data_IF_471764246672
#
_entry.id   IF_471764246672
#
_cell.length_a   1.000
_cell.length_b   1.000
_cell.length_c   1.000
_cell.angle_alpha   90.00
_cell.angle_beta   90.00
_cell.angle_gamma   90.00
#
_symmetry.space_group_name_H-M   'P 1'
#
loop_
_entity.id
_entity.type
_entity.pdbx_description
1 polymer ?
#
# COMPACT_ATOMS: atom_id res chain seq x y z
N UNK A 1 10.81 -12.76 2.29
CA UNK A 1 11.15 -12.75 1.36
C UNK A 1 11.60 -14.30 1.10
N UNK A 2 13.04 -14.64 1.50
CA UNK A 2 13.66 -15.80 1.53
C UNK A 2 12.69 -17.08 2.01
N UNK A 3 11.93 -16.98 3.42
CA UNK A 3 11.09 -17.78 3.67
C UNK A 3 10.37 -18.27 3.46
N UNK A 4 9.60 -17.05 2.65
CA UNK A 4 8.41 -17.37 2.04
C UNK A 4 8.61 -17.80 0.80
N UNK A 5 9.30 -17.51 -0.31
CA UNK A 5 10.13 -18.45 -1.36
C UNK A 5 10.25 -19.96 -1.04
N UNK A 6 10.88 -19.92 -0.21
CA UNK A 6 11.08 -21.64 0.40
C UNK A 6 9.29 -22.43 0.72
N UNK A 7 8.90 -22.27 1.23
CA UNK A 7 7.51 -22.33 1.46
C UNK A 7 6.71 -22.39 0.69
N UNK A 8 6.53 -21.17 -0.15
CA UNK A 8 5.10 -20.99 -1.17
C UNK A 8 5.97 -21.84 -2.23
N UNK A 9 6.97 -21.90 -2.60
CA UNK A 9 7.69 -22.02 -3.98
C UNK A 9 7.74 -21.16 -5.19
N UNK A 10 7.46 -19.81 -4.62
CA UNK A 10 7.30 -18.52 -5.61
C UNK A 10 7.38 -17.38 -4.68
N UNK A 11 8.18 -16.42 -5.22
CA UNK A 11 8.47 -15.40 -4.24
C UNK A 11 7.19 -14.66 -4.67
N UNK A 12 5.97 -14.24 -3.41
CA UNK A 12 5.45 -13.29 -3.23
C UNK A 12 5.40 -11.83 -3.22
N UNK A 13 6.77 -11.18 -3.42
CA UNK A 13 7.23 -9.97 -3.31
C UNK A 13 7.53 -9.87 -4.96
N UNK A 14 6.73 -9.04 -5.70
CA UNK A 14 7.48 -8.32 -6.91
C UNK A 14 8.95 -7.50 -6.77
N UNK A 15 7.65 -6.40 -6.43
CA UNK A 15 9.19 -5.07 -5.74
C UNK A 15 8.92 -4.59 -4.27
N UNK A 16 9.85 -3.81 -4.01
CA UNK A 16 9.61 -3.30 -2.44
C UNK A 16 10.01 -1.66 -2.77
N UNK A 17 9.21 -0.95 -2.24
CA UNK A 17 10.11 0.93 -2.47
C UNK A 17 9.67 1.15 -1.17
N UNK A 18 11.11 1.73 -0.29
CA UNK A 18 11.29 2.61 0.92
C UNK A 18 10.99 3.94 0.57
N UNK A 19 10.44 5.14 1.54
CA UNK A 19 10.96 6.47 1.68
C UNK A 19 10.71 6.70 3.00
N UNK A 20 11.47 7.59 3.33
CA UNK A 20 11.71 8.48 4.51
C UNK A 20 11.27 9.75 4.25
N UNK A 21 10.40 10.05 4.70
CA UNK A 21 9.92 12.15 4.46
C UNK A 21 11.03 12.49 4.86
N UNK A 22 11.18 13.57 4.04
CA UNK A 22 12.09 15.19 4.51
C UNK A 22 11.95 15.28 5.35
N UNK A 23 13.01 16.24 6.24
CA UNK A 23 13.04 16.64 7.17
C UNK A 23 12.26 17.54 7.29
N UNK A 24 12.43 18.64 6.14
CA UNK A 24 11.08 19.83 5.97
C UNK A 24 9.65 19.37 5.82
N UNK A 25 9.21 18.43 5.54
CA UNK A 25 7.97 17.81 5.34
C UNK A 25 7.33 17.35 7.23
N UNK A 26 8.66 16.75 7.72
CA UNK A 26 8.16 16.20 9.29
C UNK A 26 8.28 17.33 9.64
N UNK A 27 8.92 18.46 9.80
CA UNK A 27 8.57 19.57 10.32
C UNK A 27 7.93 20.79 10.66
N UNK A 28 7.32 20.53 9.07
CA UNK A 28 5.68 21.29 8.83
C UNK A 28 4.97 20.22 9.47
N UNK A 29 4.79 19.58 9.20
CA UNK A 29 3.79 18.31 9.97
C UNK A 29 3.83 17.87 11.45
N UNK A 30 4.67 17.95 11.94
CA UNK A 30 5.00 18.52 13.50
C UNK A 30 4.20 19.66 14.29
N UNK A 31 4.71 21.21 12.89
CA UNK A 31 3.61 22.08 13.81
C UNK A 31 2.07 22.53 13.19
N UNK A 32 2.02 21.55 12.35
CA UNK A 32 0.74 21.29 12.02
C UNK A 32 -0.35 20.59 12.68
N UNK A 33 0.18 19.17 13.72
CA UNK A 33 -0.30 18.87 14.92
C UNK A 33 -0.37 19.46 16.11
N UNK A 34 0.76 20.44 16.33
CA UNK A 34 0.98 21.10 17.59
C UNK A 34 1.92 20.40 18.39
N UNK A 35 3.08 19.60 18.03
CA UNK A 35 3.93 18.97 18.54
C UNK A 35 5.51 19.36 17.71
N UNK A 36 5.91 19.25 19.35
CA UNK A 36 7.59 19.81 19.46
C UNK A 36 8.48 19.04 18.24
N UNK A 37 9.35 20.16 17.69
CA UNK A 37 9.93 19.42 16.30
C UNK A 37 11.73 18.73 16.69
N UNK A 38 11.02 17.58 17.31
CA UNK A 38 12.12 16.74 18.03
C UNK A 38 11.96 15.04 17.19
N UNK A 39 13.10 14.50 17.18
CA UNK A 39 12.75 12.58 16.41
C UNK A 39 12.35 12.40 17.19
N UNK A 40 11.65 12.46 18.52
CA UNK A 40 10.50 11.71 19.25
C UNK A 40 9.17 11.96 18.34
N UNK A 41 9.11 13.42 18.44
CA UNK A 41 7.64 13.70 17.86
C UNK A 41 7.39 12.84 16.37
N UNK A 42 8.62 13.13 15.55
CA UNK A 42 8.58 12.57 13.91
C UNK A 42 8.70 10.98 14.28
N UNK A 43 9.08 10.85 14.97
CA UNK A 43 9.35 9.17 14.70
C UNK A 43 8.06 8.10 15.44
N UNK A 44 7.54 8.84 16.73
CA UNK A 44 7.52 8.04 18.02
C UNK A 44 5.46 8.40 17.70
N UNK A 45 5.19 9.81 16.94
CA UNK A 45 3.57 10.17 17.02
C UNK A 45 3.31 10.47 15.26
N UNK A 46 4.02 11.09 14.31
CA UNK A 46 3.63 10.76 13.26
C UNK A 46 3.68 9.47 12.44
N UNK A 47 2.50 9.17 12.05
CA UNK A 47 2.62 8.21 11.81
C UNK A 47 2.88 7.48 10.12
N UNK A 48 3.21 8.51 9.60
CA UNK A 48 3.76 7.96 7.88
C UNK A 48 4.61 8.67 7.76
N UNK A 49 6.05 8.70 8.86
CA UNK A 49 7.08 9.45 8.53
C UNK A 49 8.27 8.49 8.01
N UNK A 50 7.83 6.95 7.69
CA UNK A 50 8.45 6.26 7.12
C UNK A 50 7.12 5.38 6.21
N UNK A 51 7.51 5.63 5.29
CA UNK A 51 6.53 4.67 4.22
C UNK A 51 7.31 3.50 3.39
N UNK A 52 6.45 2.59 3.41
CA UNK A 52 7.13 1.09 3.15
C UNK A 52 6.09 0.92 1.94
N UNK A 53 6.63 0.22 0.51
CA UNK A 53 5.48 -0.15 -0.45
C UNK A 53 5.83 -1.83 -0.50
N UNK A 54 4.91 -2.42 -0.61
CA UNK A 54 5.41 -3.90 -1.11
C UNK A 54 4.56 -4.07 -1.87
N UNK A 55 4.53 -4.48 -3.09
CA UNK A 55 4.05 -4.67 -4.53
C UNK A 55 3.80 -6.34 -4.55
N UNK A 56 2.72 -6.92 -4.38
CA UNK A 56 2.49 -8.29 -4.67
C UNK A 56 2.15 -8.92 -6.19
N UNK A 57 2.27 -10.11 -6.62
CA UNK A 57 1.67 -11.00 -7.20
C UNK A 57 0.51 -11.31 -7.73
N UNK A 58 -0.01 -11.30 -6.65
CA UNK A 58 -1.39 -11.86 -6.82
C UNK A 58 -2.12 -11.28 -5.09
N UNK A 59 -3.46 -11.51 -4.46
CA UNK A 59 -4.09 -10.49 -3.95
C UNK A 59 -3.92 -11.59 -2.72
N UNK A 60 -4.12 -12.46 -2.55
CA UNK A 60 -3.73 -13.40 -1.56
C UNK A 60 -2.65 -13.43 -0.85
N UNK A 61 -1.29 -13.15 -1.56
CA UNK A 61 0.24 -12.79 -0.92
C UNK A 61 -0.06 -11.28 0.05
N UNK A 62 -0.83 -10.14 -0.54
CA UNK A 62 -1.05 -8.88 0.14
C UNK A 62 -1.46 -9.47 1.73
N UNK A 63 -2.63 -10.52 1.44
CA UNK A 63 -2.63 -10.68 3.07
C UNK A 63 -2.00 -11.66 3.89
N UNK A 64 -1.41 -12.99 2.97
CA UNK A 64 -0.39 -13.52 3.95
C UNK A 64 0.76 -12.50 4.06
N UNK A 65 1.38 -11.38 3.61
CA UNK A 65 2.56 -10.66 4.04
C UNK A 65 1.84 -9.75 5.03
N UNK A 66 0.69 -9.53 4.91
CA UNK A 66 0.10 -8.32 6.21
C UNK A 66 0.25 -9.51 7.62
N UNK A 67 -0.13 -10.76 7.46
CA UNK A 67 -0.22 -11.84 8.49
C UNK A 67 1.05 -12.54 8.96
N UNK A 68 1.88 -12.42 8.38
CA UNK A 68 3.56 -12.40 8.42
C UNK A 68 3.79 -11.27 9.31
N UNK A 69 3.57 -10.25 8.45
CA UNK A 69 4.12 -8.69 9.47
C UNK A 69 3.81 -8.91 10.65
N UNK A 70 2.21 -8.94 10.96
CA UNK A 70 2.20 -9.10 12.21
C UNK A 70 2.38 -10.23 13.37
N UNK A 71 3.06 -11.42 12.68
CA UNK A 71 3.33 -12.66 13.83
C UNK A 71 4.72 -12.07 13.94
N UNK A 72 5.57 -10.95 13.44
CA UNK A 72 6.79 -10.95 14.03
C UNK A 72 6.87 -10.10 15.70
N UNK A 73 7.48 -10.60 16.24
CA UNK A 73 7.29 -10.11 17.64
C UNK A 73 7.56 -8.65 17.80
N UNK A 74 8.36 -7.97 17.35
CA UNK A 74 8.76 -6.45 17.55
C UNK A 74 7.97 -5.19 16.62
N UNK A 75 6.89 -6.06 16.23
CA UNK A 75 5.84 -5.04 15.41
C UNK A 75 4.12 -5.27 16.16
N UNK A 76 4.42 -4.42 15.95
CA UNK A 76 2.24 -4.07 16.74
C UNK A 76 1.70 -3.37 16.00
N UNK A 77 0.42 -4.01 15.28
CA UNK A 77 -0.69 -3.22 15.11
C UNK A 77 -0.98 -1.67 15.45
N UNK A 78 -1.20 -0.95 14.68
CA UNK A 78 -1.72 0.77 14.94
C UNK A 78 -3.15 1.28 14.51
N UNK A 79 -3.09 0.84 13.29
CA UNK A 79 -4.12 0.88 12.08
C UNK A 79 -4.31 0.35 11.03
N UNK A 80 -5.49 0.01 10.49
CA UNK A 80 -5.32 -0.84 9.15
C UNK A 80 -6.59 -0.54 8.30
N UNK A 81 -6.37 -0.02 6.97
CA UNK A 81 -7.53 -0.25 6.47
C UNK A 81 -7.24 -0.88 5.10
N UNK A 82 -8.62 -1.77 4.76
CA UNK A 82 -8.85 -2.66 3.50
C UNK A 82 -9.12 -2.07 2.49
N UNK A 83 -8.82 -1.15 1.50
CA UNK A 83 -9.13 -0.40 0.02
C UNK A 83 -9.20 -1.43 -0.66
N UNK A 84 -8.96 -2.66 -0.36
CA UNK A 84 -9.19 -3.79 -1.72
C UNK A 84 -10.27 -4.27 -1.66
N UNK A 85 -10.88 -4.26 -0.06
CA UNK A 85 -12.56 -4.72 -0.12
C UNK A 85 -13.01 -3.50 0.38
N UNK A 86 -12.74 -2.76 0.23
CA UNK A 86 -13.65 -1.60 0.31
C UNK A 86 -12.94 -0.34 -0.57
N UNK A 87 -12.61 -0.66 -1.88
CA UNK A 87 -12.32 0.59 -2.67
C UNK A 87 -12.47 1.99 -2.34
N UNK A 88 -11.98 2.69 -2.68
CA UNK A 88 -12.43 4.05 -2.62
C UNK A 88 -13.42 4.51 -4.04
N UNK A 89 -14.42 5.82 -3.71
CA UNK A 89 -15.13 6.17 -4.56
C UNK A 89 -14.89 6.23 -6.07
N UNK A 90 -13.46 7.04 -5.95
CA UNK A 90 -12.42 6.72 -7.12
C UNK A 90 -12.13 5.84 -7.95
N UNK A 91 -11.78 4.25 -7.17
CA UNK A 91 -11.66 3.18 -8.06
C UNK A 91 -10.09 3.07 -6.75
N UNK A 92 -9.34 3.76 -6.18
CA UNK A 92 -8.16 3.00 -5.38
C UNK A 92 -8.36 2.09 -4.45
N UNK A 93 -7.51 1.31 -4.91
CA UNK A 93 -7.36 -0.09 -3.78
C UNK A 93 -5.87 0.15 -3.29
N UNK A 94 -5.67 -0.79 -2.40
CA UNK A 94 -4.64 -0.85 -1.82
C UNK A 94 -4.87 -1.42 -0.18
N UNK A 95 -3.83 -2.31 0.50
CA UNK A 95 -4.23 -2.80 2.10
C UNK A 95 -3.32 -1.32 2.54
N UNK A 96 -3.69 -0.53 3.29
CA UNK A 96 -2.91 -0.01 4.28
C UNK A 96 -2.64 -0.15 5.58
N UNK A 97 -1.52 -0.80 5.96
CA UNK A 97 -1.34 -0.65 7.51
C UNK A 97 -0.36 0.70 8.20
N UNK A 98 -0.58 0.44 9.70
CA UNK A 98 0.08 1.60 10.58
C UNK A 98 0.97 0.31 11.65
N UNK A 99 2.11 0.45 11.91
CA UNK A 99 2.80 -0.46 12.83
C UNK A 99 3.79 0.72 13.12
N UNK A 100 4.09 -0.35 14.48
CA UNK A 100 4.94 0.16 15.56
C UNK A 100 5.77 -0.68 15.70
N UNK A 101 7.37 -0.37 15.24
CA UNK A 101 8.41 -1.40 15.08
C UNK A 101 9.04 -1.00 16.54
N UNK A 102 9.18 -1.84 17.48
CA UNK A 102 9.99 -1.73 18.90
C UNK A 102 9.69 -0.38 19.68
N UNK A 103 8.53 -0.71 19.99
CA UNK A 103 7.46 -0.01 21.25
C UNK A 103 7.63 2.25 20.22
N UNK A 104 8.33 1.99 19.39
CA UNK A 104 9.38 3.58 19.46
C UNK A 104 8.62 4.34 18.06
N UNK A 105 8.99 3.52 16.85
CA UNK A 105 9.05 4.13 15.30
C UNK A 105 7.91 3.73 15.00
N UNK A 106 6.74 4.80 14.02
CA UNK A 106 5.93 4.13 13.54
C UNK A 106 6.26 4.32 11.77
N UNK A 107 5.49 3.28 11.10
CA UNK A 107 5.60 3.12 9.82
C UNK A 107 4.64 2.39 8.93
N UNK A 108 4.23 3.64 7.94
CA UNK A 108 2.65 3.27 6.95
C UNK A 108 3.29 2.26 6.20
N UNK A 109 2.53 1.07 5.71
CA UNK A 109 2.90 -0.08 4.91
C UNK A 109 1.83 0.07 3.95
N UNK A 110 2.08 -0.16 2.64
CA UNK A 110 1.22 0.07 1.85
C UNK A 110 1.45 -1.44 0.65
N UNK A 111 0.55 -2.31 0.59
CA UNK A 111 0.15 -3.76 0.61
C UNK A 111 -0.33 -3.21 -0.88
N UNK A 112 -0.12 -4.23 -2.00
CA UNK A 112 -0.55 -3.55 -3.27
C UNK A 112 -0.42 -5.02 -4.24
N UNK A 113 -1.15 -5.31 -4.97
CA UNK A 113 -0.94 -6.33 -6.39
C UNK A 113 -0.22 -5.00 -7.26
N UNK A 114 0.45 -6.15 -8.42
CA UNK A 114 1.24 -5.33 -9.49
C UNK A 114 0.13 -4.43 -10.10
N UNK A 115 -1.58 -4.57 -10.41
CA UNK A 115 -2.39 -3.62 -11.32
C UNK A 115 -2.86 -2.57 -10.31
N UNK A 116 -2.93 -2.61 -8.94
CA UNK A 116 -3.04 -1.59 -7.95
C UNK A 116 -1.96 -0.63 -8.00
N UNK A 117 -0.56 -1.08 -7.91
CA UNK A 117 0.48 0.04 -8.08
C UNK A 117 0.35 0.54 -9.90
N UNK A 118 -0.03 -0.47 -10.25
CA UNK A 118 0.36 0.23 -12.28
C UNK A 118 -1.04 1.53 -11.90
N UNK A 119 -2.21 1.01 -11.10
CA UNK A 119 -3.05 2.20 -11.56
C UNK A 119 -3.07 3.35 -11.27
N UNK A 120 -2.82 3.49 -9.72
CA UNK A 120 -2.23 4.19 -8.21
C UNK A 120 -0.75 5.19 -8.92
N UNK A 121 0.01 4.21 -10.00
CA UNK A 121 1.08 5.32 -10.26
C UNK A 121 0.84 6.20 -11.92
N UNK A 122 -0.33 5.76 -12.48
CA UNK A 122 -0.66 6.59 -13.49
C UNK A 122 -1.76 7.31 -13.31
N UNK A 123 -2.42 7.30 -12.26
CA UNK A 123 -3.49 8.29 -11.70
C UNK A 123 -2.66 9.50 -11.18
N UNK A 124 -1.43 9.16 -10.30
CA UNK A 124 -0.26 9.99 -9.71
C UNK A 124 0.24 11.24 -10.85
N UNK A 125 0.68 10.49 -11.97
CA UNK A 125 1.46 11.05 -13.22
C UNK A 125 0.39 11.90 -14.01
N UNK A 126 -0.90 11.48 -14.31
CA UNK A 126 -2.53 12.33 -14.47
C UNK A 126 -2.60 13.56 -13.54
N UNK A 127 -3.01 13.27 -12.29
CA UNK A 127 -3.40 14.70 -11.51
C UNK A 127 -2.12 15.51 -11.38
N UNK A 128 -0.96 14.99 -11.22
CA UNK A 128 0.55 16.32 -11.03
C UNK A 128 0.85 17.12 -12.43
N UNK A 129 -0.19 16.58 -13.67
CA UNK A 129 0.35 18.24 -14.33
C UNK A 129 -0.63 18.84 -15.19
N UNK A 130 -1.59 18.67 -14.69
CA UNK A 130 -2.99 19.34 -15.09
C UNK A 130 -4.22 20.07 -14.23
N UNK A 131 -4.38 21.47 -14.29
CA UNK A 131 -5.57 21.80 -13.68
C UNK A 131 -6.79 21.10 -14.61
N UNK A 132 -7.61 19.93 -14.83
CA UNK A 132 -8.37 19.75 -14.94
C UNK A 132 -9.42 20.48 -14.91
N UNK A 133 -9.50 20.91 -16.65
CA UNK A 133 -10.82 21.67 -16.36
C UNK A 133 -12.36 21.18 -16.61
N UNK A 134 -12.90 22.04 -16.97
CA UNK A 134 -14.37 21.39 -17.31
C UNK A 134 -15.07 19.62 -17.41
N UNK A 135 -13.97 18.70 -18.00
CA UNK A 135 -14.11 17.40 -18.08
C UNK A 135 -13.66 16.57 -16.69
N UNK A 136 -13.41 17.42 -15.65
CA UNK A 136 -13.10 16.48 -14.45
C UNK A 136 -13.63 15.09 -14.48
N UNK A 137 -15.11 15.16 -14.35
CA UNK A 137 -15.96 14.15 -13.99
C UNK A 137 -15.52 13.47 -14.85
N UNK A 138 -15.64 13.17 -16.23
CA UNK A 138 -15.60 12.26 -17.37
C UNK A 138 -14.42 11.54 -17.11
N UNK A 139 -13.53 12.47 -16.77
CA UNK A 139 -12.10 11.53 -16.55
C UNK A 139 -12.18 10.74 -15.64
N UNK A 140 -12.62 11.19 -14.32
CA UNK A 140 -12.92 10.77 -13.04
C UNK A 140 -13.43 9.31 -13.72
N UNK A 141 -14.38 9.18 -14.05
CA UNK A 141 -15.29 7.93 -14.68
C UNK A 141 -14.34 6.98 -14.97
N UNK A 142 -13.58 8.04 -16.13
CA UNK A 142 -12.85 6.59 -17.10
C UNK A 142 -12.13 5.93 -16.14
N UNK A 143 -10.89 6.73 -15.06
CA UNK A 143 -9.74 5.99 -14.53
C UNK A 143 -10.30 5.48 -13.27
N UNK A 144 -12.20 5.47 -12.81
CA UNK A 144 -12.92 4.31 -11.85
C UNK A 144 -12.71 2.95 -12.90
N UNK A 145 -13.43 3.44 -14.46
CA UNK A 145 -13.68 2.31 -14.84
C UNK A 145 -12.20 1.37 -15.16
N UNK A 146 -11.14 1.73 -15.32
CA UNK A 146 -9.97 1.67 -15.61
C UNK A 146 -9.51 0.32 -14.57
N UNK A 147 -9.57 1.01 -12.90
CA UNK A 147 -9.61 0.30 -12.09
C UNK A 147 -10.40 -0.97 -11.67
N UNK A 148 -11.90 -0.51 -11.87
CA UNK A 148 -12.53 -1.83 -11.66
C UNK A 148 -12.09 -3.17 -13.40
N UNK A 149 -11.55 -2.85 -14.06
CA UNK A 149 -10.80 -3.35 -15.12
C UNK A 149 -9.59 -4.24 -14.68
N UNK A 150 -8.76 -3.58 -14.09
CA UNK A 150 -7.54 -3.99 -13.47
C UNK A 150 -7.59 -4.62 -12.06
N UNK A 151 -9.08 -4.49 -11.14
CA UNK A 151 -9.20 -5.35 -10.00
C UNK A 151 -9.52 -6.98 -10.38
N UNK A 152 -10.28 -6.92 -11.67
CA UNK A 152 -11.55 -7.79 -12.28
C UNK A 152 -10.10 -9.00 -12.99
N UNK A 153 -9.10 -8.38 -13.51
CA UNK A 153 -8.17 -9.22 -13.82
C UNK A 153 -7.45 -9.15 -12.84
N UNK A 154 -6.82 -8.81 -11.67
CA UNK A 154 -6.28 -9.71 -10.49
C UNK A 154 -6.88 -10.56 -10.30
N UNK A 155 -8.50 -11.03 -10.19
CA UNK A 155 -9.62 -11.59 -9.25
C UNK A 155 -8.81 -13.01 -10.61
N UNK A 156 -9.26 -12.89 -11.57
CA UNK A 156 -9.06 -13.89 -12.54
C UNK A 156 -7.46 -14.42 -12.66
N UNK A 157 -6.44 -13.26 -12.26
CA UNK A 157 -5.45 -14.30 -12.38
C UNK A 157 -4.88 -14.78 -10.62
N UNK A 158 -5.70 -14.53 -10.13
CA UNK A 158 -5.74 -15.11 -8.83
C UNK A 158 -6.35 -16.76 -8.74
N UNK A 159 -7.84 -16.50 -9.23
CA UNK A 159 -8.46 -17.90 -10.03
C UNK A 159 -7.84 -18.83 -10.53
N UNK A 160 -6.88 -18.56 -11.66
CA UNK A 160 -6.35 -18.80 -12.22
C UNK A 160 -4.79 -20.11 -11.40
N UNK A 161 -4.35 -18.88 -10.84
CA UNK A 161 -3.45 -19.69 -9.82
C UNK A 161 -4.15 -20.73 -9.06
N UNK A 162 -4.82 -20.29 -8.41
CA UNK A 162 -5.44 -21.37 -7.23
C UNK A 162 -5.78 -22.83 -7.86
N UNK A 163 -6.56 -22.32 -9.32
CA UNK A 163 -6.66 -23.48 -10.03
C UNK A 163 -5.48 -24.76 -10.16
N UNK A 164 -4.07 -24.14 -10.64
CA UNK A 164 -2.94 -24.12 -10.93
C UNK A 164 -2.26 -24.82 -9.40
N UNK A 165 -2.47 -24.52 -8.62
CA UNK A 165 -2.20 -25.14 -7.25
C UNK A 165 -2.90 -26.44 -6.67
N UNK A 166 -4.28 -26.33 -6.69
CA UNK A 166 -4.68 -27.36 -6.88
C UNK A 166 -4.75 -29.33 -7.68
N UNK A 167 -3.94 -28.43 -9.06
CA UNK A 167 -3.58 -29.42 -9.67
C UNK A 167 -2.11 -29.96 -9.85
N UNK A 168 -1.94 -29.74 -8.61
CA UNK A 168 -0.45 -30.12 -8.37
C UNK A 168 -0.60 -31.07 -6.93
#
# INVERSE_FOLDING_TARGET
RYEMTSELGMDPIEHLLGRIKSEESMREKCRRKGLPETAESALGQIRDAIGVRVVCAFIDDVYTIHDRLLALPHIRLAEEKDYIRHAKPNGYRSFHMIILVDEKIYAEIQLRTISMDTWAALVHHLKYKKEIGANTALISEELKRCADELASTDSSMQTLRDMIRELR
#
